data_IF_678541292444
#
_entry.id   IF_678541292444
#
_cell.length_a   1.000
_cell.length_b   1.000
_cell.length_c   1.000
_cell.angle_alpha   90.00
_cell.angle_beta   90.00
_cell.angle_gamma   90.00
#
_symmetry.space_group_name_H-M   'P 1'
#
loop_
_entity.id
_entity.type
_entity.pdbx_description
1 polymer ?
#
# COMPACT_ATOMS: atom_id res chain seq x y z
N UNK A 1 -12.43 -5.56 -27.50
CA UNK A 1 -12.94 -3.85 -27.32
C UNK A 1 -11.43 -3.31 -26.54
N UNK A 2 -11.49 -1.75 -27.29
CA UNK A 2 -10.53 -0.79 -27.23
C UNK A 2 -10.02 -0.75 -25.74
N UNK A 3 -10.69 -0.89 -25.19
CA UNK A 3 -10.29 -0.80 -23.63
C UNK A 3 -9.86 -1.61 -22.31
N UNK A 4 -9.75 -3.01 -23.37
CA UNK A 4 -8.85 -4.29 -23.03
C UNK A 4 -7.33 -3.60 -23.21
N UNK A 5 -7.16 -2.33 -23.47
CA UNK A 5 -5.49 -2.35 -24.22
C UNK A 5 -5.75 -0.99 -23.29
N UNK A 6 -6.37 -0.75 -22.04
CA UNK A 6 -5.53 0.71 -21.44
C UNK A 6 -3.92 0.45 -21.97
N UNK A 7 -3.94 2.13 -21.76
CA UNK A 7 -2.56 2.85 -21.37
C UNK A 7 -2.05 2.56 -20.45
N UNK A 8 -1.16 1.44 -20.15
CA UNK A 8 -0.46 1.30 -18.91
C UNK A 8 0.27 2.81 -18.05
N UNK A 9 0.87 3.14 -19.58
CA UNK A 9 1.43 4.21 -19.04
C UNK A 9 1.06 5.37 -18.49
N UNK A 10 -0.35 5.55 -18.27
CA UNK A 10 -0.89 6.76 -17.33
C UNK A 10 -0.80 6.11 -15.67
N UNK A 11 -0.25 4.94 -15.35
CA UNK A 11 0.11 4.73 -14.01
C UNK A 11 1.43 4.91 -13.74
N UNK A 12 2.41 5.11 -15.12
CA UNK A 12 3.78 5.35 -15.10
C UNK A 12 4.26 7.03 -14.58
N UNK A 13 3.53 7.79 -13.12
CA UNK A 13 4.20 8.92 -13.26
C UNK A 13 5.22 8.87 -12.19
N UNK A 14 5.93 10.15 -12.16
CA UNK A 14 6.95 10.11 -11.80
C UNK A 14 7.10 9.49 -9.96
N UNK A 15 5.73 9.83 -8.61
CA UNK A 15 5.70 9.54 -8.03
C UNK A 15 5.77 8.06 -7.87
N UNK A 16 5.08 7.42 -8.63
CA UNK A 16 4.64 6.08 -8.99
C UNK A 16 5.88 5.58 -9.23
N UNK A 17 6.49 5.56 -10.24
CA UNK A 17 7.71 5.48 -10.71
C UNK A 17 8.96 5.11 -9.75
N UNK A 18 8.94 6.28 -8.63
CA UNK A 18 10.04 6.26 -7.75
C UNK A 18 9.53 5.50 -6.60
N UNK A 19 8.26 5.35 -6.47
CA UNK A 19 7.96 4.27 -5.09
C UNK A 19 8.50 3.15 -5.57
N UNK A 20 8.07 2.73 -7.30
CA UNK A 20 8.73 1.59 -7.49
C UNK A 20 10.35 0.94 -7.76
N UNK A 21 10.88 1.82 -7.94
CA UNK A 21 11.90 1.79 -8.02
C UNK A 21 12.92 2.00 -7.19
N UNK A 22 12.28 2.90 -6.16
CA UNK A 22 13.27 3.57 -4.78
C UNK A 22 12.32 3.32 -3.71
N UNK A 23 11.46 1.71 -3.36
CA UNK A 23 10.72 1.54 -2.10
C UNK A 23 10.99 2.36 -0.88
N UNK A 24 10.04 2.74 0.04
CA UNK A 24 10.43 3.24 1.06
C UNK A 24 10.43 2.32 2.07
N UNK A 25 10.70 2.92 3.17
CA UNK A 25 11.14 1.45 4.43
C UNK A 25 10.94 -0.02 3.64
N UNK A 26 12.08 -0.19 2.97
CA UNK A 26 12.35 -1.18 2.18
C UNK A 26 13.91 -2.04 2.63
N UNK A 27 13.35 -2.79 4.01
CA UNK A 27 14.41 -2.64 5.12
C UNK A 27 13.54 -3.80 5.86
N UNK A 28 14.41 -4.90 6.63
CA UNK A 28 13.94 -5.70 7.52
C UNK A 28 14.75 -5.30 8.87
N UNK A 29 13.41 -4.99 10.03
CA UNK A 29 13.73 -4.20 11.01
C UNK A 29 14.09 -5.41 11.78
N UNK A 30 15.18 -5.18 12.85
CA UNK A 30 16.03 -5.83 13.61
C UNK A 30 15.13 -6.60 14.98
N UNK A 31 14.17 -5.65 15.30
CA UNK A 31 12.87 -6.37 16.38
C UNK A 31 11.41 -5.46 15.95
N UNK A 32 10.99 -6.55 15.32
CA UNK A 32 9.44 -6.41 14.36
C UNK A 32 8.42 -7.15 16.01
N UNK A 33 7.65 -6.19 16.04
CA UNK A 33 6.35 -6.70 17.30
C UNK A 33 5.42 -7.75 16.61
N UNK A 34 5.09 -7.10 15.07
CA UNK A 34 3.82 -7.44 14.92
C UNK A 34 4.86 -7.82 13.53
N UNK A 35 4.20 -8.82 12.45
CA UNK A 35 4.23 -9.30 10.81
C UNK A 35 3.33 -9.61 10.84
N UNK A 36 3.25 -9.89 9.24
CA UNK A 36 2.22 -10.41 8.07
C UNK A 36 2.80 -10.34 6.58
N UNK A 37 2.20 -11.38 5.86
CA UNK A 37 2.85 -11.59 4.90
C UNK A 37 1.44 -11.89 3.54
N UNK A 38 1.25 -11.92 2.24
CA UNK A 38 0.56 -12.39 1.40
C UNK A 38 1.12 -12.30 0.39
N UNK A 39 0.62 -13.53 -0.60
CA UNK A 39 0.82 -13.30 -2.24
C UNK A 39 -0.28 -13.56 -2.94
N UNK A 40 0.46 -13.34 -4.42
CA UNK A 40 -0.82 -13.12 -5.36
C UNK A 40 -0.68 -14.39 -6.01
N UNK A 41 -0.69 -15.77 -5.92
CA UNK A 41 -0.42 -16.92 -6.80
C UNK A 41 -0.89 -16.91 -7.99
N UNK A 42 -1.66 -16.13 -8.67
CA UNK A 42 -1.58 -15.25 -10.21
C UNK A 42 -0.67 -15.39 -10.92
N UNK A 43 -0.31 -13.61 -10.23
CA UNK A 43 0.60 -13.24 -10.33
C UNK A 43 2.53 -13.44 -10.06
N UNK A 44 2.53 -14.02 -8.78
CA UNK A 44 3.37 -13.76 -8.03
C UNK A 44 4.14 -12.72 -7.64
N UNK A 45 3.04 -11.78 -7.32
CA UNK A 45 3.57 -10.94 -6.48
C UNK A 45 3.67 -11.49 -4.82
N UNK A 46 4.36 -10.66 -3.96
CA UNK A 46 5.10 -11.69 -2.98
C UNK A 46 4.62 -10.22 -2.23
N UNK A 47 4.55 -10.06 -0.49
CA UNK A 47 4.76 -8.68 0.31
C UNK A 47 4.97 -9.43 1.44
N UNK A 48 6.02 -9.01 2.29
CA UNK A 48 6.02 -9.42 3.73
C UNK A 48 5.82 -7.89 4.65
N UNK A 49 5.18 -7.72 5.52
CA UNK A 49 5.82 -6.41 6.22
C UNK A 49 5.90 -6.54 8.02
N UNK A 50 6.52 -6.00 8.66
CA UNK A 50 7.31 -6.01 9.69
C UNK A 50 6.72 -4.70 10.70
N UNK A 51 6.20 -4.63 11.29
CA UNK A 51 5.75 -3.62 12.48
C UNK A 51 6.15 -3.04 13.63
N UNK A 52 7.11 -2.57 14.00
CA UNK A 52 7.03 -1.93 15.47
C UNK A 52 6.88 -1.20 16.19
N UNK A 53 6.00 -1.22 17.22
CA UNK A 53 5.31 -0.28 18.29
C UNK A 53 5.77 0.60 18.96
N UNK A 54 5.39 1.42 18.93
CA UNK A 54 5.62 2.41 20.34
C UNK A 54 4.31 2.69 21.18
N UNK A 55 4.00 2.77 22.23
CA UNK A 55 2.81 3.05 23.02
C UNK A 55 1.70 2.62 21.94
N UNK A 56 1.70 1.58 21.47
CA UNK A 56 0.34 1.02 20.62
C UNK A 56 0.48 2.19 19.31
N UNK A 57 1.59 2.71 19.10
CA UNK A 57 1.72 3.29 17.53
C UNK A 57 2.36 2.74 16.72
N UNK A 58 2.25 2.82 15.61
CA UNK A 58 3.53 2.37 14.19
C UNK A 58 4.66 3.37 14.31
N UNK A 59 5.46 2.66 15.12
CA UNK A 59 6.85 3.17 15.09
C UNK A 59 7.73 3.25 13.83
N UNK A 60 7.86 2.01 13.48
CA UNK A 60 8.63 1.88 12.02
C UNK A 60 8.11 0.60 11.15
N UNK A 61 8.74 0.60 10.35
CA UNK A 61 7.80 -0.56 9.03
C UNK A 61 9.01 -0.94 8.19
N UNK A 62 8.83 -2.64 8.03
CA UNK A 62 10.05 -2.36 7.11
C UNK A 62 8.76 -3.64 6.01
N UNK A 63 9.30 -3.42 5.11
CA UNK A 63 8.53 -3.79 3.64
C UNK A 63 9.72 -4.84 2.64
N UNK A 64 9.35 -5.78 2.60
CA UNK A 64 9.80 -6.41 1.48
C UNK A 64 8.87 -6.91 0.29
N UNK A 65 8.66 -6.55 -0.89
CA UNK A 65 7.72 -7.14 -2.04
C UNK A 65 8.49 -7.29 -3.35
N UNK A 66 8.17 -8.13 -4.16
CA UNK A 66 8.05 -8.45 -5.38
C UNK A 66 6.97 -8.48 -6.17
N UNK A 67 7.24 -8.72 -7.47
CA UNK A 67 6.85 -8.82 -8.69
C UNK A 67 6.49 -7.50 -8.93
N UNK A 68 5.19 -7.40 -9.36
CA UNK A 68 4.46 -5.61 -10.33
C UNK A 68 4.85 -4.57 -9.53
N UNK A 69 4.95 -3.65 -10.50
CA UNK A 69 5.55 -2.72 -9.92
C UNK A 69 4.62 -1.80 -9.27
N UNK A 70 3.20 -2.02 -8.94
CA UNK A 70 2.13 -1.91 -8.54
C UNK A 70 2.16 -2.08 -7.23
N UNK A 71 2.37 -3.36 -6.93
CA UNK A 71 2.62 -4.24 -5.59
C UNK A 71 3.72 -3.30 -4.93
N UNK A 72 4.78 -2.98 -5.73
CA UNK A 72 6.19 -2.55 -4.93
C UNK A 72 5.75 -1.04 -4.82
N UNK A 73 4.74 -0.32 -5.53
CA UNK A 73 4.52 1.27 -5.45
C UNK A 73 3.82 1.68 -3.96
N UNK A 74 2.37 0.85 -4.51
CA UNK A 74 1.56 0.37 -3.06
C UNK A 74 1.77 0.18 -1.99
N UNK A 75 3.05 -1.25 -1.76
CA UNK A 75 3.60 -1.12 -0.72
C UNK A 75 4.52 0.06 0.16
N UNK A 76 5.21 0.61 -0.76
CA UNK A 76 5.82 1.62 -0.47
C UNK A 76 4.67 2.97 0.02
N UNK A 77 3.97 3.25 -0.76
CA UNK A 77 2.94 4.03 -0.21
C UNK A 77 2.62 4.03 0.97
N UNK A 78 2.14 2.86 0.92
CA UNK A 78 1.07 1.94 2.43
C UNK A 78 2.12 2.29 3.45
N UNK A 79 3.30 2.04 3.35
CA UNK A 79 4.29 1.68 4.41
C UNK A 79 4.90 3.50 5.06
N UNK A 80 4.44 4.43 4.42
CA UNK A 80 5.14 5.96 4.96
C UNK A 80 3.56 6.28 5.31
N UNK A 81 2.41 5.49 4.70
CA UNK A 81 1.10 6.74 5.35
C UNK A 81 1.03 5.56 6.27
N UNK A 82 1.08 4.47 7.15
CA UNK A 82 0.39 4.12 8.40
C UNK A 82 1.22 4.74 9.18
N UNK A 83 2.57 5.27 9.62
CA UNK A 83 3.27 5.70 10.03
C UNK A 83 2.55 6.45 11.56
N UNK A 84 2.88 6.48 12.72
CA UNK A 84 2.22 6.72 14.04
C UNK A 84 0.39 6.50 13.96
N UNK A 85 0.25 5.68 13.24
CA UNK A 85 -1.43 5.44 13.33
C UNK A 85 -1.28 4.14 14.84
N UNK A 86 -2.38 4.19 15.03
CA UNK A 86 -2.52 2.94 16.22
C UNK A 86 -2.99 1.71 15.33
N UNK A 87 -2.36 0.75 15.83
CA UNK A 87 -2.41 -0.60 15.43
C UNK A 87 -4.18 -1.24 15.88
N UNK A 88 -4.71 -0.40 16.60
CA UNK A 88 -6.38 -0.84 16.52
C UNK A 88 -6.85 -0.15 15.61
N UNK A 89 -6.43 0.85 14.38
CA UNK A 89 -6.70 1.43 13.60
C UNK A 89 -6.51 0.88 11.77
N UNK A 90 -5.42 0.05 12.27
CA UNK A 90 -5.18 -0.65 11.23
C UNK A 90 -6.35 -1.33 10.23
N UNK A 91 -7.26 -1.76 10.89
CA UNK A 91 -8.33 -2.54 10.34
C UNK A 91 -9.07 -1.38 9.55
N UNK A 92 -9.63 0.16 10.24
CA UNK A 92 -9.90 0.82 9.38
C UNK A 92 -9.39 1.61 8.39
N UNK A 93 -8.01 1.73 8.42
CA UNK A 93 -7.12 1.76 7.11
C UNK A 93 -7.47 0.98 6.04
N UNK A 94 -7.51 -0.71 6.49
CA UNK A 94 -7.41 -1.57 5.21
C UNK A 94 -9.44 -1.35 4.42
N UNK A 95 -9.91 -0.86 4.82
CA UNK A 95 -11.40 -0.70 4.74
C UNK A 95 -10.98 0.92 4.03
N UNK A 96 -10.64 1.87 4.27
CA UNK A 96 -10.78 2.73 3.62
C UNK A 96 -9.94 2.71 2.24
N UNK A 97 -8.71 2.56 2.41
CA UNK A 97 -7.90 1.94 1.43
C UNK A 97 -8.62 1.40 0.19
N UNK A 98 -9.04 0.01 0.50
CA UNK A 98 -9.69 -0.12 -0.31
C UNK A 98 -10.87 0.55 -0.88
N UNK A 99 -11.55 1.45 -0.02
CA UNK A 99 -12.76 1.65 -1.02
C UNK A 99 -12.04 3.00 -1.52
N UNK A 100 -10.85 3.38 -1.48
CA UNK A 100 -10.26 4.56 -2.10
C UNK A 100 -9.89 3.61 -3.48
N UNK A 101 -9.50 2.67 -3.43
CA UNK A 101 -9.17 2.23 -4.75
C UNK A 101 -10.39 1.61 -5.49
N UNK A 102 -11.43 0.94 -5.25
CA UNK A 102 -12.72 0.29 -6.04
C UNK A 102 -13.34 1.41 -6.14
N UNK A 103 -13.77 2.49 -5.26
CA UNK A 103 -14.80 3.69 -5.83
C UNK A 103 -14.48 4.45 -7.09
N UNK A 104 -15.19 4.65 -7.89
CA UNK A 104 -15.11 5.62 -9.10
C UNK A 104 -14.50 6.74 -8.78
N UNK A 105 -15.00 7.35 -7.87
CA UNK A 105 -14.27 8.82 -7.62
C UNK A 105 -13.38 8.81 -6.54
N UNK A 106 -12.49 7.90 -5.63
CA UNK A 106 -11.71 7.48 -4.79
C UNK A 106 -10.73 8.09 -5.12
N UNK A 107 -10.36 8.85 -3.90
CA UNK A 107 -9.13 9.28 -3.81
C UNK A 107 -8.18 9.23 -2.27
N UNK A 108 -7.58 10.11 -2.15
CA UNK A 108 -6.95 9.93 -0.58
C UNK A 108 -7.65 10.39 0.32
N UNK A 109 -8.91 11.45 0.33
CA UNK A 109 -9.83 12.13 1.00
C UNK A 109 -10.67 10.93 1.97
N UNK A 110 -10.66 9.41 0.91
CA UNK A 110 -11.77 8.38 1.61
C UNK A 110 -10.54 7.94 2.61
N UNK A 111 -9.82 8.29 2.69
CA UNK A 111 -8.84 7.66 3.73
C UNK A 111 -8.57 8.89 5.37
N UNK A 112 -9.90 8.65 5.47
CA UNK A 112 -10.31 9.85 6.79
C UNK A 112 -9.57 9.20 8.06
N UNK A 113 -8.72 8.18 8.09
CA UNK A 113 -8.17 7.61 9.41
C UNK A 113 -7.14 8.59 9.21
N UNK A 114 -5.86 9.04 8.06
CA UNK A 114 -4.73 9.63 8.30
C UNK A 114 -5.24 10.92 8.30
N UNK A 115 -4.59 11.46 9.44
CA UNK A 115 -4.95 12.92 9.32
C UNK A 115 -3.11 13.54 9.55
N UNK A 116 -3.37 14.80 9.40
CA UNK A 116 -1.91 15.30 8.80
C UNK A 116 -1.23 14.49 7.82
N UNK A 117 -1.54 13.87 6.52
CA UNK A 117 -1.05 13.57 5.77
C UNK A 117 0.25 14.61 5.27
N UNK A 118 1.43 14.13 4.89
CA UNK A 118 2.21 14.98 4.16
C UNK A 118 1.88 14.66 2.54
N UNK A 119 1.68 15.87 2.23
CA UNK A 119 1.43 16.48 0.54
C UNK A 119 2.04 15.20 -0.27
N UNK A 120 3.23 14.89 -0.23
CA UNK A 120 3.95 13.61 -1.14
C UNK A 120 3.32 12.37 -1.10
N UNK A 121 2.65 11.86 0.28
CA UNK A 121 2.07 11.13 0.54
C UNK A 121 0.52 11.17 0.20
N UNK A 122 0.09 12.15 -0.16
CA UNK A 122 -1.08 12.17 -0.07
C UNK A 122 -1.85 12.31 -1.91
N UNK A 123 -0.28 12.86 -2.27
CA UNK A 123 -1.03 12.48 -3.76
C UNK A 123 -0.06 11.49 -4.39
N UNK A 124 0.62 10.77 -3.78
CA UNK A 124 1.03 9.21 -4.09
C UNK A 124 -0.08 8.27 -4.11
N UNK A 125 -0.94 9.07 -3.01
CA UNK A 125 -2.50 7.63 -2.75
C UNK A 125 -3.19 8.45 -3.71
N UNK A 126 -3.46 9.48 -4.18
CA UNK A 126 -4.02 9.74 -5.39
C UNK A 126 -3.85 9.37 -6.69
N UNK A 127 -2.86 9.10 -7.15
CA UNK A 127 -1.87 8.54 -7.94
C UNK A 127 -2.30 7.24 -8.31
N UNK A 128 -2.35 6.35 -6.98
CA UNK A 128 -2.23 4.88 -7.17
C UNK A 128 -3.84 3.94 -7.08
N UNK A 129 -4.91 5.10 -6.86
CA UNK A 129 -5.80 5.02 -6.65
C UNK A 129 -6.59 5.07 -8.34
N UNK A 130 -5.64 5.76 -9.42
CA UNK A 130 -6.25 5.29 -10.86
C UNK A 130 -6.09 4.17 -11.13
N UNK A 131 -5.44 3.27 -10.33
CA UNK A 131 -5.38 1.84 -10.87
C UNK A 131 -6.94 1.35 -11.01
N UNK A 132 -7.72 2.04 -10.57
CA UNK A 132 -9.49 1.42 -10.54
C UNK A 132 -9.45 1.54 -12.08
N UNK A 133 -9.05 2.01 -12.99
CA UNK A 133 -9.38 1.91 -14.55
C UNK A 133 -8.73 1.10 -15.31
N UNK A 134 -7.81 -0.02 -14.55
CA UNK A 134 -7.32 -1.24 -14.61
C UNK A 134 -7.43 -2.27 -13.59
N UNK A 135 -8.63 -2.92 -14.19
CA UNK A 135 -9.70 -3.97 -13.76
C UNK A 135 -8.29 -5.34 -12.89
N UNK A 136 -7.20 -5.49 -13.82
CA UNK A 136 -6.15 -6.52 -13.75
C UNK A 136 -5.22 -6.32 -12.41
N UNK A 137 -5.13 -4.92 -12.47
CA UNK A 137 -3.88 -4.41 -11.61
C UNK A 137 -4.64 -4.02 -10.48
N UNK A 138 -5.90 -4.22 -10.01
CA UNK A 138 -6.38 -3.43 -8.80
C UNK A 138 -5.93 -4.57 -7.66
N UNK A 139 -5.59 -5.79 -7.79
CA UNK A 139 -5.23 -6.61 -6.99
C UNK A 139 -3.46 -6.35 -6.71
N UNK A 140 -3.06 -6.02 -7.51
CA UNK A 140 -1.44 -6.02 -7.08
C UNK A 140 -1.62 -4.52 -5.73
N UNK A 141 -1.80 -3.34 -5.95
CA UNK A 141 -2.59 -2.71 -5.56
C UNK A 141 -3.07 -2.72 -3.80
N UNK A 142 -3.93 -4.03 -3.87
CA UNK A 142 -4.54 -4.12 -2.29
C UNK A 142 -3.88 -5.60 -1.94
N UNK A 143 -2.62 -5.80 -2.65
CA UNK A 143 -1.95 -6.91 -2.37
C UNK A 143 -1.19 -6.64 -0.50
N UNK A 144 -1.06 -5.56 -0.29
CA UNK A 144 -0.63 -4.79 1.09
C UNK A 144 -1.44 -5.23 1.86
N UNK A 145 -3.05 -4.42 1.29
CA UNK A 145 -3.66 -5.02 2.69
C UNK A 145 -3.82 -6.15 3.18
N UNK A 146 -3.87 -7.33 2.59
CA UNK A 146 -3.67 -8.64 2.60
C UNK A 146 -2.90 -8.52 3.78
N UNK A 147 -1.85 -8.29 3.34
CA UNK A 147 -0.52 -8.51 4.39
C UNK A 147 -0.97 -7.70 5.95
N UNK A 148 -1.45 -6.84 5.71
CA UNK A 148 -2.03 -6.38 6.70
C UNK A 148 -3.07 -6.57 7.37
N UNK A 149 -3.81 -7.60 6.74
CA UNK A 149 -4.98 -8.42 7.56
C UNK A 149 -4.38 -9.32 8.17
N UNK A 150 -2.85 -10.04 7.69
CA UNK A 150 -2.82 -11.09 8.07
C UNK A 150 -1.66 -11.08 9.16
N UNK A 151 -1.47 -9.69 10.22
CA UNK A 151 -0.32 -9.25 10.88
C UNK A 151 -0.94 -10.25 12.12
N UNK A 152 0.18 -10.48 12.61
CA UNK A 152 0.32 -11.38 13.97
C UNK A 152 1.62 -10.90 14.89
N UNK A 153 1.33 -10.88 16.17
CA UNK A 153 2.35 -10.73 16.97
C UNK A 153 3.27 -11.95 16.86
N UNK A 154 4.44 -12.04 16.79
CA UNK A 154 6.13 -12.26 17.27
C UNK A 154 6.54 -12.78 18.43
#
# INVERSE_FOLDING_TARGET
MENEKQDLSLLYTPLILEHSKNPKNNVVLDSADISGSAVNPFCGDEISIQIQTERDKISSVGIESTGCFLNIASSSIVSQAILGLTVTNINEFIKQYRLMIQRQSGNSNDIVILKNLEDDIRKSLDEISKVRDFPIRIKCTLLVTMALQNIKMN
#
